data_IF_929210393065
#
_entry.id   IF_929210393065
#
_cell.length_a   1.000
_cell.length_b   1.000
_cell.length_c   1.000
_cell.angle_alpha   90.00
_cell.angle_beta   90.00
_cell.angle_gamma   90.00
#
_symmetry.space_group_name_H-M   'P 1'
#
loop_
_entity.id
_entity.type
_entity.pdbx_description
1 polymer ?
#
# COMPACT_ATOMS: atom_id res chain seq x y z
N UNK A 1 17.57 17.50 -0.56
CA UNK A 1 17.09 18.98 0.03
C UNK A 1 16.34 19.69 -1.71
N UNK A 2 15.42 19.60 -1.71
CA UNK A 2 14.78 20.02 -2.77
C UNK A 2 15.40 21.64 -2.89
N UNK A 3 16.13 21.98 -4.11
CA UNK A 3 16.45 23.50 -4.43
C UNK A 3 15.54 24.61 -4.08
N UNK A 4 15.83 25.78 -3.84
CA UNK A 4 14.91 26.88 -3.46
C UNK A 4 14.04 27.33 -4.98
N UNK A 5 14.71 26.88 -6.01
CA UNK A 5 14.07 27.36 -7.73
C UNK A 5 13.23 26.12 -7.67
N UNK A 6 13.25 25.05 -7.23
CA UNK A 6 12.38 23.65 -7.35
C UNK A 6 11.04 24.24 -6.24
N UNK A 7 11.32 24.78 -5.85
CA UNK A 7 9.81 24.84 -4.46
C UNK A 7 8.52 25.19 -5.26
N UNK A 8 7.10 25.16 -4.75
CA UNK A 8 6.12 25.40 -4.92
C UNK A 8 5.16 26.30 -3.77
N UNK A 9 4.70 27.16 -4.07
CA UNK A 9 3.44 27.42 -2.72
C UNK A 9 2.27 26.63 -3.34
N UNK A 10 1.29 25.96 -2.69
CA UNK A 10 0.07 25.55 -3.10
C UNK A 10 -0.72 26.98 -2.66
N UNK A 11 -1.98 26.96 -3.17
CA UNK A 11 -2.96 27.73 -2.93
C UNK A 11 -4.46 26.66 -2.91
N UNK A 12 -5.47 27.29 -1.87
CA UNK A 12 -6.59 26.71 -2.32
C UNK A 12 -7.37 26.91 -2.77
N UNK A 13 -7.04 27.29 -4.42
CA UNK A 13 -7.63 27.46 -5.49
C UNK A 13 -8.51 26.60 -6.61
N UNK A 14 -9.09 26.66 -7.36
CA UNK A 14 -9.69 26.07 -8.13
C UNK A 14 -8.58 24.97 -8.88
N UNK A 15 -8.94 23.94 -9.46
CA UNK A 15 -7.72 23.06 -9.69
C UNK A 15 -7.44 23.01 -11.40
N UNK A 16 -6.09 23.12 -11.83
CA UNK A 16 -6.17 24.12 -12.98
C UNK A 16 -6.84 23.32 -14.40
N UNK A 17 -7.01 22.04 -14.04
CA UNK A 17 -7.14 20.85 -14.84
C UNK A 17 -7.99 19.69 -14.43
N UNK A 18 -9.53 19.99 -14.34
CA UNK A 18 -10.27 19.33 -13.50
C UNK A 18 -10.59 18.14 -14.51
N UNK A 19 -10.12 17.94 -16.03
CA UNK A 19 -10.54 16.89 -16.43
C UNK A 19 -9.22 15.72 -16.39
N UNK A 20 -7.93 16.15 -16.07
CA UNK A 20 -7.13 15.67 -15.91
C UNK A 20 -6.89 14.21 -14.74
N UNK A 21 -8.13 15.20 -14.15
CA UNK A 21 -8.61 14.30 -12.57
C UNK A 21 -9.44 13.70 -12.56
N UNK A 22 -10.55 13.19 -13.74
CA UNK A 22 -11.18 12.11 -14.38
C UNK A 22 -10.81 10.99 -13.54
N UNK A 23 -11.78 10.47 -12.78
CA UNK A 23 -11.85 9.28 -12.27
C UNK A 23 -12.48 7.91 -13.30
N UNK A 24 -11.72 7.22 -13.76
CA UNK A 24 -12.14 6.08 -14.80
C UNK A 24 -12.76 5.21 -13.55
N UNK A 25 -13.79 4.78 -14.37
CA UNK A 25 -14.60 3.54 -13.97
C UNK A 25 -13.71 2.30 -14.13
N UNK A 26 -13.94 1.41 -12.74
CA UNK A 26 -13.15 -0.03 -12.44
C UNK A 26 -14.49 -0.55 -13.38
N UNK A 27 -13.22 -1.14 -14.55
CA UNK A 27 -14.19 -2.83 -14.76
C UNK A 27 -13.95 -3.62 -14.13
N UNK A 28 -15.10 -4.33 -13.20
CA UNK A 28 -14.58 -5.21 -12.14
C UNK A 28 -15.24 -6.58 -12.77
N UNK A 29 -14.00 -7.37 -13.41
CA UNK A 29 -14.29 -8.77 -13.64
C UNK A 29 -15.22 -9.88 -13.18
N UNK A 30 -16.13 -10.62 -13.36
CA UNK A 30 -16.74 -11.88 -12.90
C UNK A 30 -16.92 -12.25 -11.94
N UNK A 31 -16.70 -12.67 -10.61
CA UNK A 31 -16.58 -13.11 -9.14
C UNK A 31 -16.29 -14.42 -9.70
N UNK A 32 -15.13 -15.25 -9.80
CA UNK A 32 -14.24 -16.46 -9.65
C UNK A 32 -15.40 -17.45 -8.84
N UNK A 33 -15.99 -18.64 -9.76
CA UNK A 33 -16.66 -19.41 -8.84
C UNK A 33 -16.17 -20.05 -7.77
N UNK A 34 -16.26 -20.34 -6.70
CA UNK A 34 -15.58 -21.44 -5.79
C UNK A 34 -15.31 -22.63 -5.97
N UNK A 35 -14.24 -23.36 -5.95
CA UNK A 35 -14.63 -24.62 -5.78
C UNK A 35 -15.14 -25.69 -5.07
N UNK A 36 -16.04 -26.51 -5.07
CA UNK A 36 -16.30 -27.53 -4.52
C UNK A 36 -15.86 -28.24 -3.55
N UNK A 37 -14.64 -28.73 -4.05
CA UNK A 37 -13.71 -29.48 -3.53
C UNK A 37 -12.35 -28.85 -3.74
N UNK A 38 -12.04 -28.46 -2.48
CA UNK A 38 -10.91 -27.41 -2.35
C UNK A 38 -9.72 -28.38 -2.29
N UNK A 39 -8.43 -28.07 -2.63
CA UNK A 39 -6.94 -28.99 -2.73
C UNK A 39 -7.57 -29.19 -0.92
N UNK A 40 -6.51 -30.45 -0.43
CA UNK A 40 -6.59 -30.54 0.78
C UNK A 40 -5.51 -29.49 1.48
N UNK A 41 -5.42 -29.16 2.76
CA UNK A 41 -4.32 -28.41 3.23
C UNK A 41 -2.79 -28.56 3.37
N UNK A 42 -2.79 -30.24 3.73
CA UNK A 42 -1.67 -31.47 2.97
C UNK A 42 -1.02 -30.74 2.08
N UNK A 43 -1.55 -30.35 1.16
CA UNK A 43 -0.88 -30.15 -0.60
C UNK A 43 -0.73 -28.55 -0.55
N UNK A 44 -0.93 -28.20 0.69
CA UNK A 44 -0.41 -26.07 0.17
C UNK A 44 0.88 -26.57 0.05
N UNK A 45 1.04 -25.58 -1.03
CA UNK A 45 2.68 -25.10 -1.38
C UNK A 45 2.56 -23.66 -1.15
N UNK A 46 3.55 -23.57 0.41
CA UNK A 46 4.28 -22.25 0.42
C UNK A 46 4.94 -21.43 -0.53
N UNK A 47 4.49 -20.35 -0.91
CA UNK A 47 5.10 -19.33 -1.76
C UNK A 47 5.72 -18.12 -1.24
N UNK A 48 6.16 -17.38 -2.01
CA UNK A 48 6.78 -16.02 -1.94
C UNK A 48 6.39 -15.30 -0.92
N UNK A 49 4.93 -15.25 -1.41
CA UNK A 49 3.62 -14.16 0.10
C UNK A 49 2.93 -14.68 0.97
N UNK A 50 2.42 -16.23 0.84
CA UNK A 50 1.83 -16.73 1.77
C UNK A 50 2.56 -18.12 2.26
N UNK A 51 4.01 -17.49 3.02
CA UNK A 51 4.65 -18.65 3.84
C UNK A 51 3.76 -19.78 4.24
N UNK A 52 3.98 -20.26 4.98
CA UNK A 52 3.75 -21.15 6.09
C UNK A 52 3.30 -20.51 7.47
N UNK A 53 4.43 -19.75 8.55
CA UNK A 53 4.33 -18.89 9.18
C UNK A 53 2.85 -17.72 9.04
N UNK A 54 2.91 -17.76 7.78
CA UNK A 54 2.05 -16.53 7.34
C UNK A 54 0.41 -17.12 7.53
N UNK A 55 0.28 -18.45 6.07
CA UNK A 55 -0.83 -19.28 6.81
C UNK A 55 -1.01 -19.29 8.03
N UNK A 56 -0.01 -19.83 8.87
CA UNK A 56 -0.69 -20.22 10.38
C UNK A 56 -0.82 -19.27 11.76
N UNK A 57 -0.73 -17.57 11.37
CA UNK A 57 -0.61 -16.56 11.56
C UNK A 57 -2.15 -16.09 11.66
N UNK A 58 -2.79 -16.16 9.82
CA UNK A 58 -4.02 -16.46 9.42
C UNK A 58 -4.88 -17.25 10.38
N UNK A 59 -4.55 -18.33 10.21
CA UNK A 59 -5.40 -19.58 10.63
C UNK A 59 -5.51 -19.65 12.35
N UNK A 60 -4.71 -19.23 13.00
CA UNK A 60 -4.49 -19.08 14.83
C UNK A 60 -5.69 -17.63 15.01
N UNK A 61 -6.44 -16.79 13.93
CA UNK A 61 -6.85 -15.92 14.11
C UNK A 61 -8.77 -16.37 14.31
N UNK A 62 -8.43 -17.68 13.53
CA UNK A 62 -10.12 -18.56 13.06
C UNK A 62 -10.35 -19.15 14.40
N UNK A 63 -11.22 -19.13 15.53
CA UNK A 63 -11.78 -20.21 16.82
C UNK A 63 -12.06 -21.73 16.71
N UNK A 64 -11.26 -22.51 17.59
CA UNK A 64 -11.74 -23.59 17.29
C UNK A 64 -13.28 -23.93 17.15
N UNK A 65 -12.74 -25.23 16.11
CA UNK A 65 -14.81 -25.64 15.67
C UNK A 65 -15.32 -24.41 14.96
N UNK A 66 -14.87 -23.38 14.61
CA UNK A 66 -16.07 -22.13 13.86
C UNK A 66 -16.12 -22.48 12.17
N UNK A 67 -14.74 -22.92 11.61
CA UNK A 67 -14.89 -23.95 10.64
C UNK A 67 -14.03 -25.57 10.29
N UNK A 68 -14.85 -26.11 9.53
CA UNK A 68 -14.65 -27.18 9.31
C UNK A 68 -13.55 -27.89 8.71
N UNK A 69 -12.90 -28.95 8.74
CA UNK A 69 -11.71 -28.92 7.62
C UNK A 69 -11.58 -28.68 6.32
N UNK A 70 -12.83 -28.76 5.38
CA UNK A 70 -13.26 -28.10 4.33
C UNK A 70 -13.53 -26.81 3.96
N UNK A 71 -14.16 -25.96 4.93
CA UNK A 71 -14.12 -24.67 4.73
C UNK A 71 -12.85 -23.91 5.20
N UNK A 72 -11.91 -24.81 6.08
CA UNK A 72 -10.33 -24.13 5.88
C UNK A 72 -9.96 -24.65 5.14
N UNK A 73 -10.20 -25.46 4.50
CA UNK A 73 -9.09 -25.90 2.29
C UNK A 73 -9.82 -24.63 1.85
N UNK A 74 -10.97 -24.79 1.71
CA UNK A 74 -11.61 -23.71 1.29
C UNK A 74 -10.78 -21.88 1.27
N UNK A 75 -10.58 -21.77 2.21
CA UNK A 75 -10.43 -20.10 3.03
C UNK A 75 -8.85 -20.28 2.41
N UNK A 76 -8.26 -21.29 2.62
CA UNK A 76 -6.20 -21.58 2.49
C UNK A 76 -6.59 -21.14 0.58
N UNK A 77 -7.61 -21.54 0.10
CA UNK A 77 -7.41 -21.42 -1.37
C UNK A 77 -8.00 -19.86 -2.11
N UNK A 78 -8.76 -19.64 -1.40
CA UNK A 78 -8.94 -18.37 -1.28
C UNK A 78 -8.04 -17.24 -0.93
N UNK A 79 -7.52 -17.38 0.14
CA UNK A 79 -6.50 -16.77 0.42
C UNK A 79 -4.70 -16.99 -0.57
N UNK A 80 -4.87 -17.82 -0.75
CA UNK A 80 -3.35 -18.55 -2.30
C UNK A 80 -4.05 -17.80 -3.41
N UNK A 81 -5.13 -17.83 -4.11
CA UNK A 81 -5.32 -17.15 -5.32
C UNK A 81 -5.30 -15.58 -5.28
N UNK A 82 -5.22 -14.75 -4.14
CA UNK A 82 -5.95 -13.40 -3.49
C UNK A 82 -4.88 -13.07 -2.60
N UNK A 83 -3.33 -13.62 -2.86
CA UNK A 83 -2.40 -13.42 -1.68
C UNK A 83 -1.54 -12.60 -2.05
N UNK A 84 -1.95 -11.24 -3.10
CA UNK A 84 -1.13 -9.98 -3.50
C UNK A 84 -2.07 -9.03 -2.73
N UNK A 85 -3.51 -9.33 -2.74
CA UNK A 85 -4.46 -8.25 -1.88
C UNK A 85 -4.09 -8.29 0.20
N UNK A 86 -3.26 -9.42 0.29
CA UNK A 86 -2.90 -8.96 1.77
C UNK A 86 -1.55 -8.42 1.37
N UNK A 87 -1.21 -7.60 2.31
CA UNK A 87 0.43 -6.99 2.62
C UNK A 87 0.74 -7.30 4.02
N UNK A 88 1.84 -7.71 3.92
CA UNK A 88 2.35 -8.23 5.51
C UNK A 88 3.31 -7.11 6.16
N UNK A 89 4.50 -6.66 5.33
CA UNK A 89 4.59 -5.43 5.64
C UNK A 89 4.68 -4.28 4.67
N UNK A 90 5.00 -2.91 4.86
CA UNK A 90 4.76 -1.66 4.43
C UNK A 90 5.01 -1.77 2.80
N UNK A 91 6.29 -2.20 2.35
CA UNK A 91 6.76 -2.79 1.37
C UNK A 91 5.96 -3.80 0.22
N UNK A 92 5.02 -4.59 0.86
CA UNK A 92 3.73 -4.99 -0.06
C UNK A 92 2.38 -4.64 -0.17
N UNK A 93 2.62 -3.26 0.49
CA UNK A 93 1.47 -2.31 0.37
C UNK A 93 1.10 -2.29 -0.68
N UNK A 94 -0.51 -2.31 -1.19
CA UNK A 94 -1.24 -1.96 -2.23
C UNK A 94 -0.94 -0.05 -3.11
N UNK A 95 -0.55 0.04 -3.81
CA UNK A 95 -0.71 1.79 -4.32
C UNK A 95 -1.87 2.01 -5.26
N UNK A 96 -2.55 2.91 -5.44
CA UNK A 96 -3.62 3.08 -6.66
C UNK A 96 -2.76 3.49 -7.77
N UNK A 97 -3.33 2.95 -8.70
CA UNK A 97 -2.41 2.37 -10.37
C UNK A 97 -2.88 4.24 -10.52
N UNK A 98 -1.98 4.57 -11.28
CA UNK A 98 -1.75 5.89 -12.16
C UNK A 98 -3.03 5.88 -13.40
N UNK A 99 -3.44 4.64 -13.74
CA UNK A 99 -4.43 4.69 -14.74
C UNK A 99 -5.95 5.10 -14.40
N UNK A 100 -6.10 4.54 -13.22
CA UNK A 100 -7.62 5.35 -12.61
C UNK A 100 -7.46 6.16 -11.92
N UNK A 101 -6.35 6.50 -10.94
CA UNK A 101 -5.83 7.70 -10.16
C UNK A 101 -4.78 7.83 -10.64
N UNK A 102 -4.89 9.21 -11.58
CA UNK A 102 -4.05 10.46 -12.38
C UNK A 102 -3.34 10.88 -11.00
N UNK A 103 -2.08 11.29 -11.14
CA UNK A 103 -0.89 11.87 -9.84
C UNK A 103 -2.01 13.19 -10.05
N UNK A 104 -2.14 13.55 -8.69
CA UNK A 104 -2.60 15.27 -8.61
C UNK A 104 -2.05 16.73 -8.83
N UNK A 105 -2.87 17.06 -9.34
CA UNK A 105 -1.92 18.48 -10.13
C UNK A 105 -2.38 19.33 -9.37
N UNK A 106 -1.50 19.70 -7.99
CA UNK A 106 -1.80 21.31 -7.03
C UNK A 106 -1.77 22.10 -8.08
N UNK A 107 -2.53 23.03 -7.73
CA UNK A 107 -2.73 24.28 -7.81
C UNK A 107 -1.25 25.72 -7.05
N UNK A 108 -0.93 26.33 -8.32
CA UNK A 108 -0.08 26.79 -7.34
C UNK A 108 0.03 28.18 -7.79
N UNK A 109 0.76 29.33 -7.93
CA UNK A 109 0.98 30.55 -7.90
C UNK A 109 2.42 30.94 -8.22
N UNK A 110 2.48 31.92 -8.83
CA UNK A 110 3.87 32.37 -8.83
C UNK A 110 4.00 33.45 -7.57
N UNK A 111 5.27 33.02 -6.58
CA UNK A 111 5.86 32.86 -5.96
C UNK A 111 7.14 33.62 -5.96
N UNK A 112 7.75 34.22 -4.87
CA UNK A 112 9.26 33.84 -4.71
C UNK A 112 9.95 32.88 -3.52
N UNK A 113 10.33 32.11 -3.99
CA UNK A 113 10.68 30.81 -3.41
C UNK A 113 11.42 31.25 -2.27
N UNK A 114 10.85 30.54 -1.34
CA UNK A 114 11.42 30.57 -0.16
C UNK A 114 12.03 29.63 1.19
N UNK A 115 12.40 29.19 1.82
CA UNK A 115 13.17 28.76 2.95
C UNK A 115 13.16 29.09 4.36
N UNK A 116 12.44 28.16 4.77
CA UNK A 116 12.45 27.99 5.94
C UNK A 116 13.61 27.28 6.73
N UNK A 117 13.90 27.87 7.41
CA UNK A 117 15.25 26.97 8.45
C UNK A 117 14.39 25.78 9.04
N UNK A 118 15.03 24.61 8.80
CA UNK A 118 14.51 23.54 9.32
C UNK A 118 14.79 23.53 11.22
N UNK A 119 13.02 22.87 11.26
CA UNK A 119 13.52 22.98 13.23
C UNK A 119 14.32 21.57 13.56
N UNK A 120 14.99 21.87 14.64
CA UNK A 120 16.35 21.40 15.02
C UNK A 120 15.69 19.97 15.84
N UNK A 121 16.07 18.78 15.31
CA UNK A 121 15.26 17.55 15.74
C UNK A 121 16.32 17.47 17.40
N UNK A 122 15.71 17.10 18.26
CA UNK A 122 16.27 16.78 19.56
C UNK A 122 17.53 15.75 19.37
N UNK A 123 18.64 15.59 20.01
CA UNK A 123 19.56 14.37 20.19
C UNK A 123 19.43 12.95 20.21
N UNK A 124 18.27 12.90 21.60
CA UNK A 124 17.55 12.06 22.02
C UNK A 124 16.67 11.39 20.58
N UNK A 125 16.24 11.87 19.50
CA UNK A 125 15.09 11.37 18.96
C UNK A 125 16.13 11.35 17.40
N UNK A 126 17.30 11.66 17.22
CA UNK A 126 17.59 11.73 15.92
C UNK A 126 17.82 10.05 15.76
N UNK A 127 18.18 8.98 16.04
CA UNK A 127 18.04 7.69 15.77
C UNK A 127 16.69 7.27 15.23
N UNK A 128 15.57 7.54 16.15
CA UNK A 128 14.33 7.29 15.82
C UNK A 128 14.02 7.89 14.70
N UNK A 129 14.19 9.55 14.05
CA UNK A 129 13.64 10.05 13.12
C UNK A 129 14.20 9.07 11.84
N UNK A 130 15.88 9.56 11.86
CA UNK A 130 16.56 8.32 11.26
C UNK A 130 15.73 7.31 10.47
N UNK A 131 15.39 5.91 11.46
CA UNK A 131 14.73 4.93 11.30
C UNK A 131 13.73 4.79 10.63
N UNK A 132 12.76 6.21 11.01
CA UNK A 132 11.30 6.74 10.29
C UNK A 132 12.06 6.60 8.63
N UNK A 133 12.72 7.32 8.37
CA UNK A 133 13.06 8.04 7.04
C UNK A 133 13.29 6.85 6.17
N UNK A 134 13.89 6.08 6.70
CA UNK A 134 15.05 5.14 5.91
C UNK A 134 14.07 4.04 5.22
N UNK A 135 12.74 4.01 6.54
CA UNK A 135 11.79 2.73 6.61
C UNK A 135 10.71 3.61 5.37
N UNK A 136 10.51 4.62 5.33
CA UNK A 136 9.70 5.55 4.36
C UNK A 136 10.25 5.47 2.98
N UNK A 137 11.98 5.60 2.91
CA UNK A 137 13.01 5.92 1.90
C UNK A 137 12.36 4.16 0.95
N UNK A 138 12.68 2.98 1.68
CA UNK A 138 12.43 1.90 1.62
C UNK A 138 11.44 1.28 0.62
N UNK A 139 10.30 2.27 1.46
CA UNK A 139 8.51 2.16 1.15
C UNK A 139 8.35 2.90 -0.15
N UNK A 140 9.24 3.37 -0.86
CA UNK A 140 9.31 4.26 -2.37
C UNK A 140 8.56 5.60 -1.49
N UNK A 141 7.84 5.34 -0.26
CA UNK A 141 6.98 7.12 -0.58
C UNK A 141 7.76 8.29 -0.16
N UNK A 142 9.64 7.98 -0.22
CA UNK A 142 10.19 9.50 -0.18
C UNK A 142 11.15 9.03 -0.94
N UNK A 143 12.08 10.15 -1.74
CA UNK A 143 12.98 10.09 -2.66
C UNK A 143 13.53 11.53 -2.17
N UNK A 144 15.01 11.28 -3.03
CA UNK A 144 15.91 12.30 -3.12
C UNK A 144 15.81 13.25 -4.01
N UNK A 145 15.40 14.71 -3.48
CA UNK A 145 14.67 15.53 -4.50
C UNK A 145 15.63 17.29 -4.07
#
# INVERSE_FOLDING_TARGET
>A
YKPVHRKVQPVPTYMPNPQAQAFIPIEISDVLSLPTHPLPLSDFIPTARLTQDRLDAILSTVPDGFLSSEEVALLVHIIDINQQAIAWTDSERGTFSRRYFPDYEIPTVEHVLWVNRPVPVPKALEDKVRTVLRSQEAAGKYEYS
#
